data_IF_453146914526
#
_entry.id   IF_453146914526
#
_cell.length_a   1.000
_cell.length_b   1.000
_cell.length_c   1.000
_cell.angle_alpha   90.00
_cell.angle_beta   90.00
_cell.angle_gamma   90.00
#
_symmetry.space_group_name_H-M   'P 1'
#
loop_
_entity.id
_entity.type
_entity.pdbx_description
1 polymer ?
#
# COMPACT_ATOMS: atom_id res chain seq x y z
N UNK A 1 2.22 -7.05 -19.19
CA UNK A 1 3.51 -7.09 -18.62
C UNK A 1 3.97 -5.62 -18.13
N UNK A 2 3.93 -4.29 -19.06
CA UNK A 2 4.26 -2.77 -18.81
C UNK A 2 4.06 -2.54 -17.56
N UNK A 3 2.83 -2.64 -17.21
CA UNK A 3 2.53 -1.88 -16.14
C UNK A 3 3.05 -1.72 -14.78
N UNK A 4 3.66 -3.53 -14.23
CA UNK A 4 4.65 -3.66 -13.43
C UNK A 4 5.55 -3.06 -13.42
N UNK A 5 6.04 -3.62 -14.94
CA UNK A 5 7.57 -2.36 -15.13
C UNK A 5 7.42 -0.98 -14.96
N UNK A 6 6.79 -0.55 -14.90
CA UNK A 6 6.35 1.14 -15.06
C UNK A 6 6.20 0.93 -13.89
N UNK A 7 5.75 0.69 -13.21
CA UNK A 7 5.57 0.60 -10.84
C UNK A 7 6.72 0.50 -10.63
N UNK A 8 7.87 -0.43 -11.29
CA UNK A 8 9.15 -0.54 -10.88
C UNK A 8 10.10 0.55 -11.10
N UNK A 9 9.98 0.82 -12.25
CA UNK A 9 10.81 2.18 -12.76
C UNK A 9 11.01 3.26 -12.71
N UNK A 10 9.48 3.81 -12.61
CA UNK A 10 9.37 5.16 -12.93
C UNK A 10 9.83 5.19 -11.37
N UNK A 11 9.47 5.26 -10.25
CA UNK A 11 9.96 5.69 -8.67
C UNK A 11 11.45 5.45 -8.65
N UNK A 12 12.28 4.31 -9.77
CA UNK A 12 13.80 4.09 -9.59
C UNK A 12 14.40 5.03 -9.96
N UNK A 13 14.16 5.23 -11.37
CA UNK A 13 14.63 6.76 -12.62
C UNK A 13 14.16 8.20 -11.20
N UNK A 14 12.99 8.08 -10.86
CA UNK A 14 12.82 9.73 -9.87
C UNK A 14 13.75 9.91 -8.66
N UNK A 15 14.37 8.05 -8.23
CA UNK A 15 15.15 9.03 -6.63
C UNK A 15 16.78 8.08 -7.43
N UNK A 16 16.86 8.12 -8.98
CA UNK A 16 18.36 8.30 -8.94
C UNK A 16 19.04 9.99 -8.90
N UNK A 17 18.49 10.76 -9.04
CA UNK A 17 18.94 12.41 -8.40
C UNK A 17 19.34 12.50 -7.34
N UNK A 18 18.97 11.71 -6.27
CA UNK A 18 18.57 11.83 -4.79
C UNK A 18 20.02 10.95 -4.14
N UNK A 19 20.10 10.35 -5.22
CA UNK A 19 21.32 9.54 -4.80
C UNK A 19 22.70 10.03 -4.22
N UNK A 20 22.99 10.78 -4.64
CA UNK A 20 24.13 12.15 -4.35
C UNK A 20 23.95 12.85 -3.09
N UNK A 21 22.51 12.90 -2.35
CA UNK A 21 22.34 13.64 -1.63
C UNK A 21 22.16 12.71 0.00
N UNK A 22 21.85 11.03 -0.52
CA UNK A 22 21.23 10.72 0.65
C UNK A 22 21.77 8.96 0.51
N UNK A 23 23.25 8.54 -0.20
CA UNK A 23 23.89 7.45 -0.08
C UNK A 23 24.09 6.75 1.46
N UNK A 24 23.41 6.33 1.70
CA UNK A 24 23.59 5.52 3.02
C UNK A 24 23.78 3.74 2.53
N UNK A 25 24.21 2.91 2.87
CA UNK A 25 24.42 1.54 2.36
C UNK A 25 24.17 0.99 3.60
N UNK A 26 23.15 -0.33 3.94
CA UNK A 26 22.62 -1.05 5.04
C UNK A 26 23.79 -1.41 5.43
N UNK A 27 24.50 -1.39 6.65
CA UNK A 27 25.60 -1.42 7.13
C UNK A 27 25.16 -3.42 7.67
N UNK A 28 23.69 -3.76 8.10
CA UNK A 28 23.68 -5.16 8.72
C UNK A 28 23.16 -5.73 7.91
N UNK A 29 22.93 -7.24 7.68
CA UNK A 29 22.45 -8.22 6.91
C UNK A 29 20.97 -8.18 7.45
N UNK A 30 20.28 -7.87 8.09
CA UNK A 30 18.69 -7.62 8.28
C UNK A 30 18.10 -6.47 7.70
N UNK A 31 18.89 -5.40 7.27
CA UNK A 31 18.25 -4.61 6.46
C UNK A 31 18.16 -5.43 5.12
N UNK A 32 19.05 -5.72 4.18
CA UNK A 32 18.84 -6.03 3.48
C UNK A 32 18.35 -7.43 3.29
N UNK A 33 17.52 -8.16 4.00
CA UNK A 33 16.72 -9.44 4.35
C UNK A 33 15.32 -8.45 3.99
N UNK A 34 14.87 -7.31 4.95
CA UNK A 34 14.44 -6.54 4.93
C UNK A 34 13.82 -6.04 3.50
N UNK A 35 14.91 -5.07 3.32
CA UNK A 35 14.50 -4.48 1.55
C UNK A 35 14.22 -6.06 0.72
N UNK A 36 14.43 -6.90 0.53
CA UNK A 36 14.40 -8.16 -0.90
C UNK A 36 12.78 -8.16 -0.40
N UNK A 37 12.66 -8.74 1.13
CA UNK A 37 11.41 -8.94 1.24
C UNK A 37 10.50 -7.99 1.18
N UNK A 38 10.78 -6.60 1.07
CA UNK A 38 9.72 -5.21 0.83
C UNK A 38 10.39 -5.61 -1.06
N UNK A 39 10.78 -5.58 -1.28
CA UNK A 39 11.24 -6.14 -3.02
C UNK A 39 10.01 -7.14 -3.56
N UNK A 40 10.26 -8.44 -3.00
CA UNK A 40 9.29 -9.57 -3.16
C UNK A 40 7.58 -8.98 -2.96
N UNK A 41 7.23 -8.52 -2.15
CA UNK A 41 5.57 -8.32 -1.38
C UNK A 41 5.28 -7.29 -2.49
N UNK A 42 6.12 -6.02 -2.79
CA UNK A 42 5.76 -5.29 -2.97
C UNK A 42 5.08 -5.78 -4.89
N UNK A 43 6.27 -6.27 -5.19
CA UNK A 43 6.42 -6.49 -6.59
C UNK A 43 5.38 -7.51 -6.66
N UNK A 44 5.13 -8.88 -5.86
CA UNK A 44 3.67 -9.84 -5.90
C UNK A 44 2.44 -9.04 -5.79
N UNK A 45 2.39 -7.84 -4.67
CA UNK A 45 1.04 -7.21 -4.56
C UNK A 45 1.04 -6.60 -5.46
N UNK A 46 1.66 -5.61 -6.75
CA UNK A 46 1.61 -5.22 -7.59
C UNK A 46 1.12 -5.96 -8.74
N UNK A 47 1.56 -7.06 -8.90
CA UNK A 47 1.60 -7.92 -9.73
C UNK A 47 0.41 -8.75 -9.74
N UNK A 48 -0.73 -9.09 -8.48
CA UNK A 48 -1.81 -9.57 -8.00
C UNK A 48 -2.93 -8.47 -8.20
N UNK A 49 -2.89 -7.17 -7.96
CA UNK A 49 -3.54 -6.29 -8.25
C UNK A 49 -3.84 -5.92 -9.94
N UNK A 50 -2.53 -6.06 -10.66
CA UNK A 50 -2.75 -5.46 -12.19
C UNK A 50 -3.75 -6.80 -13.01
N UNK A 51 -3.60 -8.18 -12.44
CA UNK A 51 -4.12 -9.33 -12.70
C UNK A 51 -5.87 -9.02 -12.18
N UNK A 52 -6.21 -8.69 -11.00
CA UNK A 52 -7.54 -8.18 -10.54
C UNK A 52 -7.99 -7.09 -11.55
N UNK A 53 -7.39 -6.08 -11.77
CA UNK A 53 -8.08 -5.24 -12.62
C UNK A 53 -8.31 -6.12 -14.14
N UNK A 54 -7.59 -6.73 -14.16
CA UNK A 54 -7.35 -7.88 -15.99
C UNK A 54 -8.84 -8.83 -15.74
N UNK A 55 -9.48 -9.06 -14.27
CA UNK A 55 -10.40 -10.38 -14.08
C UNK A 55 -11.94 -9.69 -13.86
N UNK A 56 -11.73 -8.55 -13.13
CA UNK A 56 -13.22 -7.46 -12.94
C UNK A 56 -12.95 -6.35 -13.38
N UNK A 57 -14.16 -5.96 -13.39
CA UNK A 57 -15.13 -4.61 -13.40
C UNK A 57 -14.32 -3.31 -12.47
N UNK A 58 -13.94 -2.36 -12.72
CA UNK A 58 -13.25 -1.35 -12.60
C UNK A 58 -14.23 -1.08 -10.74
N UNK A 59 -15.53 -0.84 -10.94
CA UNK A 59 -16.52 -0.46 -10.27
C UNK A 59 -16.32 -2.00 -9.11
N UNK A 60 -16.27 -2.94 -8.79
CA UNK A 60 -16.11 -4.26 -8.41
C UNK A 60 -14.80 -4.04 -7.34
N UNK A 61 -13.70 -3.16 -8.04
CA UNK A 61 -12.14 -3.14 -7.07
C UNK A 61 -12.24 -1.81 -6.67
N UNK A 62 -13.18 -0.98 -6.81
CA UNK A 62 -13.80 0.28 -5.87
C UNK A 62 -13.29 0.57 -4.56
N UNK A 63 -14.11 -1.05 -4.02
CA UNK A 63 -13.22 -1.14 -2.32
C UNK A 63 -12.43 -0.92 -1.80
N UNK A 64 -11.40 -1.19 -2.97
CA UNK A 64 -10.20 -2.52 -2.36
C UNK A 64 -9.23 -1.16 -1.98
N UNK A 65 -9.18 -0.22 -2.70
CA UNK A 65 -8.55 0.76 -2.11
C UNK A 65 -8.19 1.35 -0.74
N UNK A 66 -9.75 1.46 -0.43
CA UNK A 66 -10.29 1.81 0.73
C UNK A 66 -9.84 0.91 2.28
N UNK A 67 -9.86 -0.40 1.85
CA UNK A 67 -9.83 -1.72 2.57
C UNK A 67 -8.12 -1.21 2.81
N UNK A 68 -7.46 -1.41 1.60
CA UNK A 68 -5.84 -1.11 2.12
C UNK A 68 -5.51 -0.32 2.50
N UNK A 69 -6.15 1.01 2.74
CA UNK A 69 -6.18 2.05 3.60
C UNK A 69 -6.01 2.02 5.33
N UNK A 70 -7.30 0.53 5.73
CA UNK A 70 -7.59 0.39 7.24
C UNK A 70 -6.31 -0.27 7.11
N UNK A 71 -5.95 -1.49 6.75
CA UNK A 71 -4.48 -2.26 6.95
C UNK A 71 -3.47 -1.26 7.17
N UNK A 72 -2.87 -0.52 6.06
CA UNK A 72 -2.04 0.23 6.56
C UNK A 72 -2.06 0.92 7.89
N UNK A 73 -3.03 1.54 8.17
CA UNK A 73 -2.99 1.72 9.69
C UNK A 73 -3.08 0.98 11.00
N UNK A 74 -3.72 0.04 10.56
CA UNK A 74 -3.61 -0.83 11.77
C UNK A 74 -2.04 -1.77 11.77
N UNK A 75 -1.10 -2.19 10.41
CA UNK A 75 0.11 -2.17 10.49
C UNK A 75 0.84 -1.22 10.60
N UNK A 76 0.50 -0.04 10.58
CA UNK A 76 1.45 1.67 11.07
C UNK A 76 1.75 1.48 12.44
N UNK A 77 0.40 1.18 13.04
CA UNK A 77 0.27 0.53 14.28
C UNK A 77 1.48 -0.24 15.16
N UNK A 78 1.07 -1.30 14.89
CA UNK A 78 1.63 -3.06 14.85
C UNK A 78 3.30 -2.75 14.66
N UNK A 79 4.03 -2.64 13.97
CA UNK A 79 4.89 -2.70 13.96
C UNK A 79 5.50 -1.36 14.13
N UNK A 80 5.29 0.08 14.19
CA UNK A 80 6.21 1.28 14.74
C UNK A 80 5.74 1.80 15.74
N UNK A 81 4.70 1.33 16.64
CA UNK A 81 3.94 1.04 17.74
C UNK A 81 3.82 2.77 18.60
N UNK A 82 3.98 3.78 16.96
CA UNK A 82 3.53 4.90 17.10
C UNK A 82 1.97 5.18 17.36
N UNK A 83 1.98 5.74 17.99
CA UNK A 83 -0.32 6.19 18.66
C UNK A 83 0.43 7.37 17.69
N UNK A 84 -1.22 6.66 16.45
CA UNK A 84 -1.20 8.11 15.68
C UNK A 84 -1.91 9.00 16.14
N UNK A 85 -1.51 10.53 15.97
CA UNK A 85 -2.37 11.78 16.38
C UNK A 85 -3.72 12.17 16.84
N UNK A 86 -4.53 12.64 17.47
CA UNK A 86 -5.96 13.35 17.43
C UNK A 86 -6.39 13.17 16.10
N UNK A 87 -5.35 14.23 15.07
CA UNK A 87 -5.91 13.93 13.72
C UNK A 87 -6.21 12.93 13.27
N UNK A 88 -4.92 12.28 13.23
CA UNK A 88 -4.80 10.54 12.26
C UNK A 88 -6.02 9.52 12.87
N UNK A 89 -6.21 9.81 14.01
CA UNK A 89 -7.48 9.41 15.03
C UNK A 89 -9.19 9.45 14.02
N UNK A 90 -8.89 10.90 13.95
CA UNK A 90 -10.32 11.74 13.39
C UNK A 90 -10.71 11.19 12.07
N UNK A 91 -8.94 11.47 11.17
CA UNK A 91 -9.48 10.55 9.87
C UNK A 91 -9.38 8.82 9.68
N UNK A 92 -8.77 8.21 10.50
CA UNK A 92 -9.25 6.92 10.53
C UNK A 92 -10.71 6.27 10.78
N UNK A 93 -11.19 7.07 11.90
CA UNK A 93 -12.80 7.05 12.18
C UNK A 93 -13.25 7.29 10.87
N UNK A 94 -12.58 8.48 10.15
CA UNK A 94 -14.21 8.54 8.98
C UNK A 94 -13.51 7.32 7.78
N UNK A 95 -12.03 6.75 7.50
CA UNK A 95 -12.02 6.11 6.90
C UNK A 95 -12.82 4.40 7.14
N UNK A 96 -12.84 4.20 8.55
CA UNK A 96 -13.29 3.13 8.88
C UNK A 96 -14.67 3.19 8.90
N UNK A 97 -15.69 4.77 9.00
CA UNK A 97 -16.96 4.44 8.94
C UNK A 97 -17.23 4.33 7.51
N UNK A 98 -16.52 5.26 6.40
CA UNK A 98 -16.54 5.20 5.08
C UNK A 98 -16.73 3.43 4.94
N UNK A 99 -15.85 2.55 5.00
CA UNK A 99 -15.35 1.69 4.94
C UNK A 99 -16.62 0.35 5.19
N UNK A 100 -17.01 0.46 6.29
CA UNK A 100 -18.85 0.18 6.77
C UNK A 100 -19.87 0.46 6.32
N UNK A 101 -19.60 1.59 5.92
CA UNK A 101 -20.77 2.03 4.53
C UNK A 101 -21.08 1.40 3.44
N UNK A 102 -19.64 1.11 3.19
CA UNK A 102 -19.43 0.62 1.56
C UNK A 102 -20.26 -0.48 1.51
N UNK A 103 -19.26 -1.46 2.46
CA UNK A 103 -20.00 -3.34 2.99
C UNK A 103 -21.14 -3.13 3.45
N UNK A 104 -22.07 -2.39 4.09
CA UNK A 104 -23.66 -1.86 4.04
C UNK A 104 -23.85 -1.90 3.26
N UNK A 105 -23.90 -0.85 2.12
CA UNK A 105 -24.79 -0.33 0.84
C UNK A 105 -24.36 -1.45 -0.19
N UNK A 106 -23.14 -2.44 -0.30
CA UNK A 106 -23.07 -3.50 -1.22
C UNK A 106 -23.91 -4.40 -1.10
N UNK A 107 -23.91 -5.22 0.55
CA UNK A 107 -25.01 -5.62 1.00
C UNK A 107 -26.50 -5.55 1.09
N UNK A 108 -26.80 -4.13 0.47
CA UNK A 108 -28.26 -3.64 0.77
C UNK A 108 -28.86 -4.12 -0.90
N UNK A 109 -27.35 -3.58 -1.97
CA UNK A 109 -27.48 -3.62 -3.76
C UNK A 109 -27.58 -5.51 -4.22
N UNK A 110 -27.39 -6.28 -3.19
CA UNK A 110 -27.57 -7.77 -3.58
C UNK A 110 -29.38 -8.42 -3.30
#
# INVERSE_FOLDING_TARGET
>A
ESLVLFSALAPAVLLLPMLPFSFSLPHDGWHWFVLLMLGVFGGVGHWLLVQAYRRATTTALAPYPYSQMVWMIISGWLVFKQFPDRWTLVGAAIIVASGLYIVHREHRLR
#
